data_IF_174000887211
#
_entry.id   IF_174000887211
#
_cell.length_a   1.000
_cell.length_b   1.000
_cell.length_c   1.000
_cell.angle_alpha   90.00
_cell.angle_beta   90.00
_cell.angle_gamma   90.00
#
_symmetry.space_group_name_H-M   'P 1'
#
loop_
_entity.id
_entity.type
_entity.pdbx_description
1 polymer ?
#
# COMPACT_ATOMS: atom_id res chain seq x y z
N UNK A 1 6.06 6.17 9.25
CA UNK A 1 7.09 6.92 10.19
C UNK A 1 7.43 8.01 9.92
N UNK A 2 7.50 9.41 10.26
CA UNK A 2 8.08 10.19 9.96
C UNK A 2 9.66 10.49 9.84
N UNK A 3 9.69 10.55 8.48
CA UNK A 3 11.59 10.84 7.92
C UNK A 3 11.53 12.13 8.89
N UNK A 4 10.98 13.27 9.01
CA UNK A 4 11.51 14.20 9.36
C UNK A 4 12.10 14.61 10.61
N UNK A 5 11.85 13.32 11.60
CA UNK A 5 12.36 13.07 12.59
C UNK A 5 13.83 13.33 12.82
N UNK A 6 14.59 12.36 11.81
CA UNK A 6 15.85 11.95 11.85
C UNK A 6 16.76 13.32 11.01
N UNK A 7 16.04 14.20 9.93
CA UNK A 7 16.79 15.03 9.62
C UNK A 7 16.84 16.17 10.51
N UNK A 8 16.23 16.34 11.57
CA UNK A 8 16.07 16.95 12.35
C UNK A 8 16.53 17.45 13.73
N UNK A 9 16.94 16.22 13.86
CA UNK A 9 17.23 15.92 15.22
C UNK A 9 19.01 17.07 15.38
N UNK A 10 19.85 17.85 15.77
CA UNK A 10 20.77 18.99 16.15
C UNK A 10 21.46 18.20 16.95
N UNK A 11 21.88 16.84 17.64
CA UNK A 11 22.96 16.35 18.12
C UNK A 11 23.11 15.39 16.70
N UNK A 12 22.50 14.78 15.82
CA UNK A 12 23.01 13.65 14.96
C UNK A 12 23.66 14.94 14.07
N UNK A 13 23.65 16.37 13.81
CA UNK A 13 24.23 17.00 12.96
C UNK A 13 25.73 17.34 13.89
N UNK A 14 25.78 17.61 15.25
CA UNK A 14 26.70 17.42 15.91
C UNK A 14 28.20 16.71 15.80
N UNK A 15 27.26 15.17 16.03
CA UNK A 15 28.37 14.11 15.31
C UNK A 15 29.34 14.73 13.92
N UNK A 16 28.68 15.06 13.11
CA UNK A 16 29.00 14.86 11.88
C UNK A 16 30.28 16.25 11.55
N UNK A 17 29.90 17.31 11.93
CA UNK A 17 30.55 18.78 11.80
C UNK A 17 32.11 18.61 12.76
N UNK A 18 32.44 18.06 14.32
CA UNK A 18 33.04 18.54 15.61
C UNK A 18 34.30 17.52 14.95
N UNK A 19 34.83 16.88 13.85
CA UNK A 19 35.50 15.69 13.95
C UNK A 19 36.17 16.15 12.70
N UNK A 20 37.74 15.72 12.18
CA UNK A 20 37.92 15.97 10.94
C UNK A 20 37.84 14.96 9.83
N UNK A 21 36.67 15.38 9.16
CA UNK A 21 35.82 14.17 8.10
C UNK A 21 36.17 13.42 7.12
N UNK A 22 37.76 13.76 7.25
CA UNK A 22 39.08 13.87 5.93
C UNK A 22 39.34 11.98 7.15
N UNK A 23 39.55 11.96 8.61
CA UNK A 23 40.07 11.21 8.84
C UNK A 23 39.31 9.75 9.26
N UNK A 24 37.74 10.08 9.57
CA UNK A 24 36.82 8.88 9.60
C UNK A 24 36.45 8.14 9.14
N UNK A 25 36.90 6.70 8.74
CA UNK A 25 36.82 5.74 8.26
C UNK A 25 35.01 5.30 7.67
N UNK A 26 34.54 4.82 6.73
CA UNK A 26 32.68 4.29 6.66
C UNK A 26 32.20 3.82 7.60
N UNK A 27 33.15 2.36 8.14
CA UNK A 27 33.15 2.04 9.53
C UNK A 27 32.96 3.09 10.68
N UNK A 28 33.42 3.30 11.25
CA UNK A 28 33.81 4.33 12.40
C UNK A 28 32.38 5.34 12.17
N UNK A 29 32.10 6.00 10.68
CA UNK A 29 31.08 7.01 10.82
C UNK A 29 29.35 6.28 11.08
N UNK A 30 29.45 4.87 10.29
CA UNK A 30 28.30 4.11 10.35
C UNK A 30 28.12 3.34 11.86
N UNK A 31 29.13 3.47 12.54
CA UNK A 31 28.87 2.89 13.68
C UNK A 31 28.41 4.20 14.65
N UNK A 32 28.52 5.02 14.54
CA UNK A 32 28.47 6.44 15.53
C UNK A 32 27.18 7.22 14.96
N UNK A 33 26.27 6.14 13.80
CA UNK A 33 24.58 6.79 13.43
C UNK A 33 24.27 5.94 14.08
N UNK A 34 24.86 4.51 13.90
CA UNK A 34 23.76 3.04 15.06
C UNK A 34 24.21 3.50 16.62
N UNK A 35 24.98 4.02 16.77
CA UNK A 35 24.82 4.50 18.73
C UNK A 35 24.01 5.82 18.80
N UNK A 36 23.91 6.77 18.28
CA UNK A 36 23.20 7.78 18.28
C UNK A 36 21.57 7.43 17.69
N UNK A 37 21.43 6.51 16.83
CA UNK A 37 20.27 5.97 16.52
C UNK A 37 19.69 5.19 18.00
N UNK A 38 20.76 4.04 18.86
CA UNK A 38 20.38 3.65 19.62
C UNK A 38 19.55 4.50 20.89
N UNK A 39 20.46 5.63 21.02
CA UNK A 39 20.44 6.83 22.13
C UNK A 39 18.83 7.34 22.13
N UNK A 40 18.66 8.21 20.30
CA UNK A 40 17.45 8.52 20.39
C UNK A 40 15.98 7.66 20.47
N UNK A 41 16.59 6.24 19.97
CA UNK A 41 15.27 5.60 20.34
C UNK A 41 14.63 4.97 22.02
N UNK A 42 15.98 5.18 22.80
CA UNK A 42 15.89 4.99 24.11
C UNK A 42 14.68 6.03 24.45
N UNK A 43 14.99 7.43 24.53
CA UNK A 43 14.28 8.57 24.02
C UNK A 43 12.40 8.50 24.03
N UNK A 44 12.52 7.58 22.95
CA UNK A 44 11.64 7.43 22.44
C UNK A 44 10.01 7.53 23.62
N UNK A 45 10.09 6.99 24.53
CA UNK A 45 8.81 6.57 25.58
C UNK A 45 8.76 8.22 25.99
N UNK A 46 9.71 9.08 26.16
CA UNK A 46 9.97 10.52 26.61
C UNK A 46 8.91 11.75 25.32
N UNK A 47 9.26 11.32 24.36
CA UNK A 47 8.87 12.10 22.86
C UNK A 47 7.47 11.53 22.61
N UNK A 48 6.88 10.61 23.27
CA UNK A 48 5.34 10.06 23.07
C UNK A 48 4.84 9.47 24.02
N UNK A 49 3.71 10.11 24.86
CA UNK A 49 3.32 9.82 26.27
C UNK A 49 2.38 7.87 26.03
N UNK A 50 2.13 7.77 24.58
CA UNK A 50 1.59 6.05 24.31
C UNK A 50 2.82 5.15 24.52
N UNK A 51 3.76 5.56 24.41
CA UNK A 51 5.08 4.73 24.55
C UNK A 51 5.84 4.32 25.85
N UNK A 52 5.73 5.48 26.75
CA UNK A 52 5.81 5.98 28.12
C UNK A 52 4.80 4.81 28.87
N UNK A 53 3.45 4.58 28.96
CA UNK A 53 2.38 3.79 29.33
C UNK A 53 2.83 2.41 29.12
N UNK A 54 3.04 2.16 28.02
CA UNK A 54 3.63 0.98 27.78
C UNK A 54 5.14 0.47 27.80
N UNK A 55 5.71 1.16 28.85
CA UNK A 55 7.15 0.70 28.80
C UNK A 55 8.01 0.09 27.47
N UNK A 56 7.58 0.55 26.32
CA UNK A 56 8.13 -0.16 25.47
C UNK A 56 8.72 0.85 24.23
N UNK A 57 10.03 0.88 23.68
CA UNK A 57 10.23 2.60 22.87
C UNK A 57 9.56 2.03 21.17
N UNK A 58 9.77 3.09 20.11
CA UNK A 58 9.42 2.83 19.03
C UNK A 58 9.55 1.84 18.40
N UNK A 59 8.56 1.16 17.52
CA UNK A 59 8.90 -0.38 17.29
C UNK A 59 9.57 -0.15 15.75
N UNK A 60 8.89 0.96 14.69
CA UNK A 60 9.81 1.24 13.80
C UNK A 60 11.02 1.66 13.81
N UNK A 61 11.47 2.60 14.67
CA UNK A 61 12.98 2.88 14.96
C UNK A 61 13.71 1.61 15.73
N UNK A 62 13.34 1.15 16.12
CA UNK A 62 13.81 -0.60 16.71
C UNK A 62 14.24 -1.61 15.14
N UNK A 63 12.95 -1.40 14.51
CA UNK A 63 13.54 -2.44 12.61
C UNK A 63 14.50 -1.70 11.98
N UNK A 64 14.08 0.09 11.76
CA UNK A 64 15.27 0.47 11.14
C UNK A 64 16.64 0.32 11.56
N UNK A 65 16.96 0.06 12.98
CA UNK A 65 18.37 -0.06 13.25
C UNK A 65 18.68 -1.45 13.51
N UNK A 66 17.91 -2.52 13.25
CA UNK A 66 18.16 -3.80 13.57
C UNK A 66 18.97 -4.21 11.59
N UNK A 67 18.17 -3.28 10.98
CA UNK A 67 18.33 -3.65 9.51
C UNK A 67 19.63 -3.31 9.66
N UNK A 68 19.90 -1.80 10.21
CA UNK A 68 21.37 -1.14 10.48
C UNK A 68 22.82 -1.58 10.91
N UNK A 69 21.91 -2.31 11.53
CA UNK A 69 23.16 -2.93 12.51
C UNK A 69 23.50 -4.25 11.73
N UNK A 70 22.49 -5.27 10.98
CA UNK A 70 22.57 -5.99 9.85
C UNK A 70 24.05 -5.77 8.37
N UNK A 71 23.33 -4.72 8.25
CA UNK A 71 24.93 -4.22 7.18
C UNK A 71 25.63 -3.32 8.14
N UNK A 72 26.18 -2.74 8.57
CA UNK A 72 27.16 -2.75 9.62
C UNK A 72 28.16 -3.80 9.49
N UNK A 73 27.56 -5.08 10.26
CA UNK A 73 28.01 -6.44 10.83
C UNK A 73 28.63 -6.79 9.82
N UNK A 74 28.09 -7.12 8.45
CA UNK A 74 28.47 -7.17 7.62
C UNK A 74 29.77 -6.47 6.68
N UNK A 75 29.57 -5.38 6.79
CA UNK A 75 30.46 -3.82 6.74
C UNK A 75 31.66 -4.17 7.09
N UNK A 76 31.69 -4.33 8.32
CA UNK A 76 33.30 -5.08 9.35
C UNK A 76 33.57 -6.57 9.05
N UNK A 77 32.94 -7.35 8.28
CA UNK A 77 33.59 -9.05 8.13
C UNK A 77 32.93 -9.51 9.09
N UNK A 78 32.15 -9.24 10.46
CA UNK A 78 31.55 -9.75 10.85
C UNK A 78 30.20 -11.03 10.71
N UNK A 79 30.50 -12.17 10.52
CA UNK A 79 30.20 -13.18 9.87
C UNK A 79 28.02 -13.54 10.36
N UNK A 80 27.40 -12.95 9.75
CA UNK A 80 26.02 -12.69 10.00
C UNK A 80 25.54 -14.52 10.10
N UNK A 81 25.43 -14.64 11.30
CA UNK A 81 24.61 -16.30 11.02
C UNK A 81 23.13 -16.09 10.64
N UNK A 82 22.97 -15.98 9.63
CA UNK A 82 21.64 -16.09 9.07
C UNK A 82 21.10 -17.32 9.91
N UNK A 83 20.38 -16.74 10.84
CA UNK A 83 19.44 -17.95 11.61
C UNK A 83 18.11 -17.96 10.61
N UNK A 84 17.73 -18.62 9.75
CA UNK A 84 16.67 -19.60 9.20
C UNK A 84 15.47 -20.31 10.78
N UNK A 85 14.97 -19.40 11.16
CA UNK A 85 14.06 -19.50 12.53
C UNK A 85 14.95 -19.30 13.38
N UNK A 86 15.26 -18.10 14.38
CA UNK A 86 15.00 -18.11 15.81
C UNK A 86 16.38 -17.10 16.67
N UNK A 87 16.04 -16.28 17.15
CA UNK A 87 16.64 -15.75 18.69
C UNK A 87 18.33 -15.12 18.24
N UNK A 88 18.14 -14.41 18.04
CA UNK A 88 19.64 -13.19 19.09
C UNK A 88 19.35 -13.15 20.42
N UNK A 89 20.34 -13.47 21.17
CA UNK A 89 20.57 -13.30 22.43
C UNK A 89 21.16 -11.85 22.11
N UNK A 90 20.44 -10.93 22.54
CA UNK A 90 20.73 -9.38 22.99
C UNK A 90 20.69 -9.40 24.51
N UNK A 91 22.04 -9.49 25.35
CA UNK A 91 22.40 -9.44 26.31
C UNK A 91 22.34 -7.88 26.98
N UNK A 92 20.91 -7.09 27.59
CA UNK A 92 20.33 -6.21 27.90
C UNK A 92 18.71 -6.39 28.72
N UNK A 93 18.57 -6.24 29.52
CA UNK A 93 17.99 -6.53 30.70
C UNK A 93 16.50 -6.56 30.55
N UNK A 94 15.66 -7.85 31.23
CA UNK A 94 14.40 -8.38 31.69
C UNK A 94 13.85 -7.24 31.90
N UNK A 95 12.77 -7.07 31.24
CA UNK A 95 11.46 -6.23 31.81
C UNK A 95 10.09 -7.83 31.99
N UNK A 96 9.51 -7.63 33.05
CA UNK A 96 8.52 -8.44 33.82
C UNK A 96 7.25 -8.45 32.82
N UNK A 97 6.38 -9.30 32.66
CA UNK A 97 5.48 -9.20 31.95
C UNK A 97 3.88 -8.81 32.37
N UNK A 98 3.56 -7.82 31.45
CA UNK A 98 2.04 -7.20 32.25
C UNK A 98 1.41 -7.99 31.39
N UNK A 99 0.44 -8.94 32.08
CA UNK A 99 -0.53 -9.74 31.54
C UNK A 99 -1.58 -8.22 30.87
N UNK A 100 -2.15 -8.48 29.62
CA UNK A 100 -3.55 -7.86 29.39
C UNK A 100 -3.38 -7.73 27.96
N UNK A 101 -4.39 -8.78 26.89
CA UNK A 101 -4.56 -8.42 25.18
C UNK A 101 -3.46 -8.35 24.26
N UNK A 102 -2.81 -9.59 24.04
CA UNK A 102 -2.49 -9.84 23.10
C UNK A 102 -2.74 -11.23 22.41
N UNK A 103 -4.04 -11.10 21.60
CA UNK A 103 -4.55 -11.77 20.57
C UNK A 103 -4.71 -11.25 19.13
N UNK A 104 -4.17 -10.31 18.98
CA UNK A 104 -4.09 -9.99 17.93
C UNK A 104 -3.04 -9.11 17.11
N UNK A 105 -1.82 -9.98 16.80
CA UNK A 105 -0.60 -10.07 16.30
C UNK A 105 0.45 -11.46 15.53
N UNK A 106 -0.67 -12.05 15.09
CA UNK A 106 -0.29 -13.89 14.28
C UNK A 106 -1.42 -13.89 12.85
N UNK A 107 -1.56 -13.04 12.49
CA UNK A 107 -2.59 -13.48 10.97
C UNK A 107 -1.35 -13.19 10.19
N UNK A 108 -1.86 -13.63 9.46
CA UNK A 108 -1.41 -13.73 8.01
C UNK A 108 -0.08 -13.82 7.11
N UNK A 109 0.08 -15.28 7.32
CA UNK A 109 1.11 -16.09 6.56
C UNK A 109 0.30 -16.96 5.59
N UNK A 110 -0.79 -16.51 5.38
CA UNK A 110 -1.61 -18.08 5.01
C UNK A 110 -1.23 -18.60 3.20
N UNK A 111 -0.55 -17.66 2.72
CA UNK A 111 0.19 -17.99 1.22
C UNK A 111 0.63 -19.34 1.01
N UNK A 112 1.55 -19.74 2.48
CA UNK A 112 2.41 -21.18 2.53
C UNK A 112 2.09 -21.68 3.20
N UNK A 113 1.17 -22.34 3.46
CA UNK A 113 0.48 -23.32 4.53
C UNK A 113 1.78 -24.64 4.47
N UNK A 114 2.82 -24.84 4.84
CA UNK A 114 3.62 -25.83 5.46
C UNK A 114 2.87 -26.98 6.05
N UNK A 115 2.35 -26.86 7.59
CA UNK A 115 1.84 -27.34 8.14
C UNK A 115 0.39 -27.44 8.28
N UNK A 116 -0.17 -28.16 8.39
CA UNK A 116 -1.82 -28.46 8.94
C UNK A 116 -2.58 -27.49 9.94
N UNK A 117 -1.58 -28.15 10.93
CA UNK A 117 -2.21 -27.29 12.49
C UNK A 117 -1.24 -26.17 13.13
N UNK A 118 -2.22 -25.31 13.75
CA UNK A 118 -1.33 -24.29 14.67
C UNK A 118 -2.15 -25.18 15.88
N UNK A 119 -0.70 -25.68 17.11
CA UNK A 119 -0.91 -25.66 17.85
C UNK A 119 -0.67 -24.63 19.24
N UNK A 120 -1.03 -24.10 20.21
CA UNK A 120 -1.35 -23.59 20.63
C UNK A 120 -1.58 -24.14 22.24
N UNK A 121 -0.44 -23.57 23.52
CA UNK A 121 -1.02 -23.74 24.77
C UNK A 121 -0.27 -23.15 25.63
N UNK A 122 -0.37 -23.36 27.10
CA UNK A 122 0.68 -22.87 28.34
C UNK A 122 0.82 -24.73 28.97
N UNK A 123 2.21 -24.46 29.34
CA UNK A 123 2.31 -25.60 30.68
C UNK A 123 2.21 -24.92 31.48
N UNK A 124 2.17 -25.48 32.75
CA UNK A 124 1.76 -24.75 34.09
C UNK A 124 2.15 -26.08 34.92
N UNK A 125 2.45 -25.27 36.13
CA UNK A 125 2.59 -26.44 37.75
C UNK A 125 3.84 -27.23 37.14
N UNK A 126 4.87 -26.45 36.37
CA UNK A 126 6.09 -27.44 35.83
C UNK A 126 6.83 -28.20 36.98
N UNK A 127 7.07 -29.64 36.33
CA UNK A 127 7.70 -30.69 37.44
C UNK A 127 8.93 -29.85 38.24
N UNK A 128 9.46 -29.66 39.41
CA UNK A 128 10.29 -29.29 40.60
C UNK A 128 11.73 -29.76 39.55
N UNK A 129 12.16 -30.68 38.85
CA UNK A 129 13.24 -30.69 38.49
C UNK A 129 13.41 -30.10 36.45
N UNK A 130 12.37 -29.47 36.31
CA UNK A 130 12.78 -28.40 35.00
C UNK A 130 13.41 -27.63 35.18
N UNK A 131 14.19 -27.02 34.02
CA UNK A 131 15.12 -26.08 33.96
C UNK A 131 15.03 -25.20 33.01
N UNK A 132 15.30 -24.17 32.27
CA UNK A 132 15.58 -23.36 31.70
C UNK A 132 16.02 -24.30 30.24
N UNK A 133 17.22 -24.92 31.03
CA UNK A 133 17.94 -25.74 29.84
C UNK A 133 17.12 -27.24 29.05
N UNK A 134 15.96 -27.37 30.13
CA UNK A 134 15.09 -28.66 29.83
C UNK A 134 13.88 -28.35 28.69
N UNK A 135 13.43 -26.74 28.90
CA UNK A 135 12.53 -25.64 28.13
C UNK A 135 13.03 -25.38 26.80
N UNK A 136 14.49 -25.01 26.38
CA UNK A 136 15.29 -25.08 25.21
C UNK A 136 15.76 -26.52 24.75
N UNK A 137 15.43 -27.60 25.52
CA UNK A 137 15.69 -29.15 24.76
C UNK A 137 13.93 -29.10 24.26
N UNK A 138 12.62 -28.79 24.67
CA UNK A 138 11.60 -28.63 24.58
C UNK A 138 11.82 -28.37 23.50
N UNK A 139 11.92 -26.76 23.45
CA UNK A 139 11.81 -26.09 21.81
C UNK A 139 12.45 -26.64 20.61
N UNK A 140 14.00 -27.18 21.23
CA UNK A 140 14.27 -27.58 19.43
C UNK A 140 13.63 -29.06 19.28
N UNK A 141 13.21 -29.67 20.69
CA UNK A 141 12.27 -30.94 20.04
C UNK A 141 10.93 -30.98 18.94
N UNK A 142 10.60 -29.47 18.92
CA UNK A 142 9.04 -29.18 18.51
C UNK A 142 9.84 -28.03 17.08
N UNK A 143 10.89 -27.74 17.12
CA UNK A 143 11.56 -27.46 15.82
C UNK A 143 11.63 -28.77 14.49
N UNK A 144 11.85 -30.04 15.14
CA UNK A 144 11.69 -31.51 14.85
C UNK A 144 10.52 -31.70 14.29
N UNK A 145 9.52 -31.38 14.62
CA UNK A 145 8.15 -31.70 14.12
C UNK A 145 7.45 -30.98 12.96
N UNK A 146 7.55 -29.53 13.29
CA UNK A 146 7.10 -28.06 12.96
C UNK A 146 8.14 -26.72 12.60
N UNK A 147 7.16 -26.07 11.92
CA UNK A 147 8.18 -24.81 11.72
C UNK A 147 7.28 -23.63 12.76
N UNK A 148 7.50 -22.57 12.63
CA UNK A 148 7.02 -21.28 13.42
C UNK A 148 6.75 -21.19 15.04
N UNK A 149 8.18 -22.07 15.63
CA UNK A 149 8.12 -22.56 16.98
C UNK A 149 8.17 -21.43 17.79
N UNK A 150 7.27 -21.12 18.92
CA UNK A 150 7.65 -20.41 20.00
C UNK A 150 7.58 -20.91 21.20
N UNK A 151 8.64 -21.11 21.67
CA UNK A 151 8.38 -21.07 23.70
C UNK A 151 9.28 -20.25 24.22
N UNK A 152 8.18 -19.89 24.58
CA UNK A 152 8.63 -17.96 25.89
C UNK A 152 8.09 -18.64 27.06
N UNK A 153 9.05 -18.52 27.98
CA UNK A 153 8.16 -18.93 29.32
C UNK A 153 9.48 -19.07 30.22
N UNK A 154 8.95 -19.40 31.66
CA UNK A 154 10.18 -19.29 32.74
C UNK A 154 9.59 -20.78 33.38
N UNK A 155 9.92 -20.98 34.27
CA UNK A 155 10.29 -22.56 35.30
C UNK A 155 8.68 -22.03 35.93
N UNK A 156 8.03 -21.20 35.91
CA UNK A 156 6.33 -20.74 36.40
C UNK A 156 5.65 -21.15 35.23
N UNK A 157 5.86 -20.78 34.57
CA UNK A 157 4.75 -20.55 33.29
C UNK A 157 5.54 -20.98 31.58
N UNK A 158 4.76 -22.10 30.72
CA UNK A 158 5.47 -21.87 29.90
C UNK A 158 4.43 -21.63 28.40
N UNK A 159 4.39 -20.54 27.59
CA UNK A 159 3.34 -20.24 25.89
C UNK A 159 4.52 -21.69 25.24
N UNK A 160 3.43 -22.17 24.85
CA UNK A 160 3.76 -23.05 23.35
C UNK A 160 2.80 -22.59 22.12
N UNK A 161 3.73 -22.03 20.79
CA UNK A 161 3.01 -22.17 19.53
C UNK A 161 3.91 -23.01 18.54
N UNK A 162 3.60 -23.78 17.81
CA UNK A 162 4.13 -24.83 17.03
C UNK A 162 3.17 -25.09 16.13
N UNK A 163 3.57 -25.01 14.12
CA UNK A 163 2.75 -25.49 12.75
C UNK A 163 3.46 -26.72 12.76
N UNK A 164 2.04 -27.75 13.26
CA UNK A 164 2.86 -29.18 12.79
C UNK A 164 1.41 -29.89 12.42
N UNK A 165 2.29 -30.83 11.46
CA UNK A 165 1.07 -32.06 11.10
C UNK A 165 0.75 -32.97 12.44
N UNK A 166 1.51 -32.84 13.90
CA UNK A 166 1.45 -34.06 14.84
C UNK A 166 1.12 -33.11 16.17
N UNK A 167 0.15 -32.56 16.03
CA UNK A 167 -0.35 -31.91 17.54
C UNK A 167 0.20 -33.05 18.67
N UNK A 168 -0.30 -33.88 18.33
CA UNK A 168 0.01 -35.10 19.79
C UNK A 168 1.18 -35.19 20.31
N UNK A 169 2.34 -34.94 19.22
CA UNK A 169 3.53 -34.90 19.69
C UNK A 169 3.85 -33.85 20.15
N UNK A 170 3.68 -32.73 19.97
CA UNK A 170 3.76 -31.66 20.57
C UNK A 170 3.33 -31.53 22.32
N UNK A 171 2.07 -31.75 22.44
CA UNK A 171 1.90 -32.49 23.71
C UNK A 171 2.15 -33.08 24.58
N UNK A 172 2.50 -34.23 23.92
CA UNK A 172 3.02 -35.61 24.71
C UNK A 172 4.76 -34.81 25.10
N UNK A 173 5.29 -34.14 24.60
CA UNK A 173 6.22 -33.33 24.73
C UNK A 173 6.20 -32.41 26.01
N UNK A 174 5.05 -31.80 26.31
CA UNK A 174 4.58 -30.72 27.06
C UNK A 174 4.25 -31.17 28.31
N UNK A 175 3.61 -32.93 28.35
CA UNK A 175 3.53 -33.38 28.88
C UNK A 175 4.60 -34.07 30.48
N UNK A 176 5.84 -33.64 29.59
CA UNK A 176 6.92 -34.32 30.01
C UNK A 176 7.28 -33.52 31.37
N UNK A 177 7.41 -31.70 30.78
CA UNK A 177 7.73 -31.01 31.71
C UNK A 177 6.32 -30.26 33.14
N UNK A 178 5.09 -29.99 32.31
CA UNK A 178 4.14 -29.87 33.23
C UNK A 178 2.73 -30.30 32.79
N UNK A 179 1.84 -29.94 33.31
CA UNK A 179 0.73 -29.26 32.94
C UNK A 179 0.14 -28.83 31.98
N UNK A 180 -0.73 -29.26 30.90
CA UNK A 180 -1.46 -28.55 29.84
C UNK A 180 -2.86 -27.43 30.46
N UNK A 181 -2.38 -26.06 30.29
CA UNK A 181 -3.78 -25.30 30.60
C UNK A 181 -3.67 -24.61 28.87
N UNK A 182 -5.37 -24.07 28.30
CA UNK A 182 -5.37 -23.76 27.27
C UNK A 182 -5.34 -23.98 26.16
N UNK A 183 -5.49 -25.34 25.75
CA UNK A 183 -5.11 -26.28 24.38
C UNK A 183 -5.46 -25.53 23.17
N UNK A 184 -5.37 -24.77 22.24
CA UNK A 184 -5.80 -24.19 21.26
C UNK A 184 -5.17 -25.55 19.96
N UNK A 185 -6.28 -26.16 19.19
CA UNK A 185 -5.48 -26.58 18.32
C UNK A 185 -6.63 -26.24 16.53
N UNK A 186 -6.02 -25.59 16.21
CA UNK A 186 -6.37 -24.81 14.61
C UNK A 186 -6.13 -25.49 13.38
N UNK A 187 -6.56 -25.83 12.42
CA UNK A 187 -6.49 -26.42 11.28
C UNK A 187 -6.57 -25.55 10.29
N UNK A 188 -5.37 -24.76 9.99
CA UNK A 188 -5.16 -23.67 9.26
C UNK A 188 -5.15 -23.85 8.06
N UNK A 189 -5.54 -25.11 7.32
CA UNK A 189 -5.47 -25.29 5.89
C UNK A 189 -7.27 -25.38 5.78
N UNK A 190 -7.80 -25.81 6.74
CA UNK A 190 -9.77 -25.48 6.95
C UNK A 190 -9.93 -23.95 7.18
N UNK A 191 -8.74 -23.05 8.21
CA UNK A 191 -9.41 -21.64 7.99
C UNK A 191 -9.12 -20.86 6.57
N UNK A 192 -8.02 -21.32 5.79
CA UNK A 192 -7.61 -21.12 4.36
C UNK A 192 -8.82 -21.24 3.65
N UNK A 193 -9.46 -22.76 3.73
CA UNK A 193 -10.13 -23.05 2.81
C UNK A 193 -11.46 -22.68 3.02
N UNK A 194 -12.09 -22.19 4.17
CA UNK A 194 -13.21 -21.28 4.92
C UNK A 194 -13.17 -19.87 4.20
N UNK A 195 -11.95 -19.25 4.27
CA UNK A 195 -11.70 -17.86 3.88
C UNK A 195 -11.74 -17.71 2.22
N UNK A 196 -11.21 -18.98 1.87
CA UNK A 196 -11.01 -19.19 0.16
C UNK A 196 -12.46 -19.93 -0.41
N UNK A 197 -13.10 -20.24 0.59
CA UNK A 197 -14.57 -21.16 0.19
C UNK A 197 -15.84 -20.32 -0.22
N UNK A 198 -15.73 -19.14 -0.58
CA UNK A 198 -16.30 -18.13 -1.21
C UNK A 198 -15.30 -17.43 -2.73
N UNK A 199 -13.94 -17.83 -2.49
CA UNK A 199 -13.49 -17.78 -4.00
C UNK A 199 -13.50 -19.19 -4.84
N UNK A 200 -13.69 -20.42 -4.12
CA UNK A 200 -13.83 -21.78 -4.92
C UNK A 200 -15.13 -21.92 -5.40
N UNK A 201 -16.53 -21.40 -4.22
CA UNK A 201 -17.94 -21.33 -4.89
C UNK A 201 -17.87 -19.78 -6.21
N UNK A 202 -16.98 -19.70 -7.03
CA UNK A 202 -17.20 -19.01 -8.23
C UNK A 202 -16.24 -19.34 -8.90
N UNK A 203 -16.27 -20.70 -9.36
CA UNK A 203 -16.28 -21.30 -10.49
C UNK A 203 -17.96 -20.85 -11.40
N UNK A 204 -18.08 -19.65 -10.95
CA UNK A 204 -19.15 -19.22 -12.41
C UNK A 204 -18.44 -19.52 -13.27
N UNK A 205 -18.98 -19.92 -14.26
CA UNK A 205 -18.23 -19.71 -16.02
C UNK A 205 -17.47 -18.32 -15.93
N UNK A 206 -16.09 -18.38 -16.40
CA UNK A 206 -15.71 -16.74 -16.81
C UNK A 206 -16.15 -15.92 -17.32
N UNK A 207 -16.77 -15.26 -17.12
CA UNK A 207 -17.51 -14.02 -18.14
C UNK A 207 -16.58 -14.12 -19.38
N UNK A 208 -16.83 -13.44 -20.36
CA UNK A 208 -15.90 -13.87 -21.45
C UNK A 208 -15.26 -12.21 -21.42
N UNK A 209 -15.78 -11.11 -20.79
CA UNK A 209 -14.99 -9.31 -20.61
C UNK A 209 -15.20 -9.37 -19.16
N UNK A 210 -13.96 -8.35 -19.13
CA UNK A 210 -14.29 -7.68 -17.57
C UNK A 210 -13.80 -6.61 -18.20
N UNK A 211 -13.56 -5.74 -16.96
CA UNK A 211 -12.91 -3.82 -17.20
C UNK A 211 -12.34 -3.73 -15.83
N UNK A 212 -11.55 -3.26 -15.12
CA UNK A 212 -10.76 -3.02 -13.99
C UNK A 212 -10.41 -1.72 -14.42
N UNK A 213 -10.87 -0.63 -13.53
CA UNK A 213 -10.93 0.62 -13.82
C UNK A 213 -10.10 1.43 -12.12
N UNK A 214 -8.85 1.86 -12.62
CA UNK A 214 -8.35 2.88 -11.35
C UNK A 214 -8.67 4.17 -11.45
N UNK A 215 -9.52 4.76 -10.29
CA UNK A 215 -9.76 5.97 -10.20
C UNK A 215 -9.96 6.69 -8.70
N UNK A 216 -9.92 7.70 -8.80
CA UNK A 216 -9.69 8.48 -7.58
C UNK A 216 -11.12 9.43 -7.30
N UNK A 217 -11.80 9.42 -6.52
CA UNK A 217 -12.89 10.39 -6.33
C UNK A 217 -14.54 9.29 -6.33
N UNK A 218 -15.44 9.19 -5.24
CA UNK A 218 -16.42 8.31 -5.69
C UNK A 218 -17.81 8.32 -6.63
N UNK A 219 -17.42 10.22 -7.25
CA UNK A 219 -18.70 10.27 -8.13
C UNK A 219 -17.33 9.48 -9.56
N UNK A 220 -16.70 9.52 -9.54
CA UNK A 220 -15.89 9.00 -10.64
C UNK A 220 -15.87 7.54 -10.43
N UNK A 221 -15.89 6.72 -9.99
CA UNK A 221 -16.21 5.27 -9.51
C UNK A 221 -17.74 5.26 -9.56
N UNK A 222 -18.17 6.35 -9.43
CA UNK A 222 -19.84 5.56 -10.07
C UNK A 222 -20.29 5.88 -11.17
N UNK A 223 -19.60 6.51 -12.01
CA UNK A 223 -19.46 6.73 -13.33
C UNK A 223 -19.07 5.18 -14.11
N UNK A 224 -17.85 5.26 -13.46
CA UNK A 224 -17.08 3.77 -14.02
C UNK A 224 -18.21 2.65 -13.60
N UNK A 225 -18.74 2.66 -12.37
CA UNK A 225 -19.84 1.64 -12.42
C UNK A 225 -21.03 1.52 -13.00
N UNK A 226 -21.40 2.47 -13.57
CA UNK A 226 -22.21 3.21 -14.35
C UNK A 226 -22.52 2.48 -15.46
N UNK A 227 -20.72 2.84 -16.24
CA UNK A 227 -20.84 1.90 -17.63
C UNK A 227 -20.07 0.51 -17.47
N UNK A 228 -20.85 0.17 -16.79
CA UNK A 228 -20.14 -1.08 -16.61
C UNK A 228 -18.80 -1.80 -16.30
N UNK A 229 -18.26 -0.99 -15.68
CA UNK A 229 -16.84 -1.67 -15.40
C UNK A 229 -16.83 -2.51 -13.80
N UNK A 230 -16.50 -3.58 -14.15
CA UNK A 230 -16.64 -4.66 -12.92
C UNK A 230 -15.79 -4.57 -11.94
N UNK A 231 -14.73 -3.85 -11.99
CA UNK A 231 -14.03 -3.56 -10.54
C UNK A 231 -13.45 -2.31 -10.69
N UNK A 232 -13.45 -1.65 -9.56
CA UNK A 232 -13.13 -0.47 -9.54
C UNK A 232 -11.78 -0.14 -8.09
N UNK A 233 -10.85 0.35 -8.56
CA UNK A 233 -9.31 0.12 -7.47
C UNK A 233 -9.25 1.63 -7.12
N UNK A 234 -9.09 2.19 -6.15
CA UNK A 234 -8.79 3.25 -5.56
C UNK A 234 -7.48 3.78 -5.66
N UNK A 235 -7.24 4.48 -6.72
CA UNK A 235 -5.59 5.02 -7.18
C UNK A 235 -6.11 6.68 -7.65
N UNK A 236 -4.83 7.04 -7.43
CA UNK A 236 -4.63 8.23 -7.89
C UNK A 236 -3.08 9.06 -7.90
N UNK A 237 -2.89 10.43 -8.15
CA UNK A 237 -1.91 10.69 -8.16
C UNK A 237 -0.65 10.36 -7.28
N UNK A 238 -1.41 10.16 -5.32
CA UNK A 238 -0.48 10.64 -4.31
C UNK A 238 -0.66 8.91 -3.51
N UNK A 239 -1.76 8.40 -4.33
CA UNK A 239 -2.30 6.05 -4.09
C UNK A 239 -1.95 5.66 -5.63
N UNK A 240 -0.72 5.49 -5.56
CA UNK A 240 -0.77 4.44 -6.73
C UNK A 240 -0.60 3.24 -6.21
N UNK A 241 -1.90 2.23 -6.79
CA UNK A 241 -1.54 0.78 -6.55
C UNK A 241 -1.13 -0.01 -6.29
N UNK A 242 -0.18 -1.15 -5.94
CA UNK A 242 0.95 -2.28 -6.09
C UNK A 242 0.30 -2.66 -7.26
N UNK A 243 1.13 -3.63 -7.50
CA UNK A 243 1.26 -4.96 -8.67
C UNK A 243 0.07 -5.57 -8.15
N UNK A 244 -0.11 -6.02 -6.76
CA UNK A 244 -0.14 -6.63 -6.20
C UNK A 244 -2.34 -6.79 -5.85
N UNK A 245 -2.20 -5.24 -5.62
CA UNK A 245 -3.44 -5.02 -5.71
C UNK A 245 -4.59 -5.15 -7.14
N UNK A 246 -3.43 -4.94 -8.37
CA UNK A 246 -4.04 -4.45 -9.55
C UNK A 246 -4.23 -6.17 -9.59
N UNK A 247 -3.46 -7.18 -9.54
CA UNK A 247 -3.62 -7.84 -9.86
C UNK A 247 -5.17 -8.91 -8.75
N UNK A 248 -5.31 -8.86 -7.67
CA UNK A 248 -6.42 -8.82 -6.85
C UNK A 248 -7.56 -8.76 -7.78
N UNK A 249 -7.44 -7.11 -8.41
CA UNK A 249 -8.62 -6.57 -8.96
C UNK A 249 -8.86 -7.71 -10.65
N UNK A 250 -8.10 -8.01 -11.06
CA UNK A 250 -8.20 -8.48 -12.03
C UNK A 250 -8.47 -10.08 -11.48
N UNK A 251 -8.29 -10.45 -10.93
CA UNK A 251 -8.57 -12.42 -10.26
C UNK A 251 -10.42 -11.87 -10.37
N UNK A 252 -10.32 -11.21 -9.05
CA UNK A 252 -11.75 -10.44 -8.69
C UNK A 252 -12.68 -9.97 -9.98
N UNK A 253 -12.28 -9.60 -10.96
CA UNK A 253 -13.16 -9.17 -12.25
C UNK A 253 -13.84 -11.05 -12.97
N UNK A 254 -12.98 -11.50 -12.33
CA UNK A 254 -14.06 -12.91 -12.81
C UNK A 254 -13.97 -13.41 -14.39
N UNK A 255 -13.33 -12.84 -15.13
CA UNK A 255 -13.04 -12.87 -16.62
C UNK A 255 -12.04 -13.71 -17.14
N UNK A 256 -12.43 -14.05 -18.86
CA UNK A 256 -11.35 -14.25 -19.83
C UNK A 256 -10.47 -13.48 -19.85
N UNK A 257 -10.81 -12.29 -20.44
CA UNK A 257 -10.28 -11.16 -21.18
C UNK A 257 -10.76 -10.31 -19.99
N UNK A 258 -9.42 -9.71 -19.88
CA UNK A 258 -9.68 -8.07 -18.78
C UNK A 258 -9.07 -7.23 -19.31
N UNK A 259 -10.07 -6.49 -19.43
CA UNK A 259 -8.85 -4.97 -19.66
C UNK A 259 -8.84 -4.13 -18.33
N UNK A 260 -7.51 -3.49 -18.35
CA UNK A 260 -7.07 -2.62 -17.24
C UNK A 260 -7.23 -1.38 -18.05
N UNK A 261 -7.57 -0.50 -17.34
CA UNK A 261 -7.92 1.47 -17.63
C UNK A 261 -7.16 1.83 -16.11
N UNK A 262 -5.45 2.00 -16.09
CA UNK A 262 -4.97 2.66 -15.49
C UNK A 262 -5.09 4.00 -15.17
N UNK A 263 -6.19 4.83 -15.87
CA UNK A 263 -5.79 6.32 -15.71
C UNK A 263 -5.00 7.05 -15.39
N UNK A 264 -4.05 6.61 -14.85
CA UNK A 264 -2.43 7.43 -14.58
C UNK A 264 -1.38 6.53 -14.63
N UNK A 265 -0.43 7.93 -15.90
CA UNK A 265 0.42 7.19 -16.63
C UNK A 265 1.88 6.29 -15.55
N UNK A 266 1.51 6.79 -13.97
CA UNK A 266 2.70 6.04 -13.38
C UNK A 266 1.95 4.91 -13.17
N UNK A 267 0.69 4.52 -13.16
CA UNK A 267 -0.01 3.25 -13.07
C UNK A 267 0.46 2.39 -14.34
N UNK A 268 0.57 3.01 -15.06
CA UNK A 268 0.87 1.91 -16.61
C UNK A 268 1.92 0.70 -16.23
N UNK A 269 2.94 1.18 -15.82
CA UNK A 269 3.91 -0.08 -15.14
C UNK A 269 3.58 -0.74 -14.53
N UNK A 270 2.78 -0.62 -13.27
CA UNK A 270 2.67 -2.03 -12.64
C UNK A 270 1.78 -2.68 -13.18
N UNK A 271 0.57 -2.07 -13.75
CA UNK A 271 -0.49 -2.81 -14.59
C UNK A 271 0.01 -3.68 -15.76
N UNK A 272 0.87 -3.08 -16.41
CA UNK A 272 1.81 -4.21 -17.23
C UNK A 272 2.38 -5.28 -16.73
N UNK A 273 3.19 -4.82 -15.13
CA UNK A 273 3.86 -6.14 -14.05
C UNK A 273 2.19 -6.80 -14.21
N UNK A 274 1.48 -6.68 -13.50
CA UNK A 274 -0.05 -7.26 -13.22
C UNK A 274 -0.25 -8.21 -14.17
N UNK A 275 -0.48 -7.52 -15.53
CA UNK A 275 -0.51 -8.41 -16.68
C UNK A 275 0.63 -9.43 -17.18
N UNK A 276 1.70 -9.79 -16.37
CA UNK A 276 2.56 -11.03 -17.35
C UNK A 276 2.50 -12.07 -15.40
N UNK A 277 1.49 -11.89 -14.64
CA UNK A 277 1.38 -12.67 -13.26
C UNK A 277 0.14 -13.00 -13.21
N UNK A 278 -0.85 -12.27 -14.25
CA UNK A 278 -2.21 -13.40 -14.05
C UNK A 278 -1.77 -14.23 -15.03
N UNK A 279 -3.92 -15.02 -14.62
CA UNK A 279 -3.35 -16.45 -15.34
C UNK A 279 -4.72 -16.34 -16.34
N UNK A 280 -5.08 -15.32 -16.86
CA UNK A 280 -6.04 -14.66 -17.82
C UNK A 280 -5.51 -13.59 -18.54
N UNK A 281 -6.49 -13.68 -19.97
CA UNK A 281 -5.68 -12.84 -20.92
C UNK A 281 -5.86 -11.01 -20.24
N UNK A 282 -4.95 -10.50 -20.18
CA UNK A 282 -4.91 -8.96 -19.69
C UNK A 282 -4.58 -8.11 -20.64
N UNK A 283 -5.36 -7.02 -20.66
CA UNK A 283 -5.20 -6.10 -22.00
C UNK A 283 -4.97 -4.90 -21.05
N UNK A 284 -3.79 -4.11 -21.01
CA UNK A 284 -3.65 -3.06 -20.42
C UNK A 284 -3.87 -1.58 -21.57
N UNK A 285 -5.08 -1.15 -21.52
CA UNK A 285 -5.21 -0.11 -22.41
C UNK A 285 -4.68 1.31 -21.68
N UNK A 286 -3.34 1.80 -22.75
CA UNK A 286 -2.33 2.77 -21.81
C UNK A 286 -3.22 4.00 -21.43
N UNK A 287 -4.39 4.15 -20.44
CA UNK A 287 -5.12 5.59 -20.13
C UNK A 287 -4.47 6.20 -19.11
N UNK A 288 -4.25 7.53 -19.32
CA UNK A 288 -3.27 8.29 -18.26
C UNK A 288 -3.99 8.98 -17.68
N UNK A 289 -4.99 9.72 -17.48
CA UNK A 289 -5.97 10.36 -17.01
C UNK A 289 -7.31 9.67 -16.83
N UNK A 290 -8.47 10.16 -16.30
CA UNK A 290 -10.03 9.14 -15.80
C UNK A 290 -10.71 9.21 -17.27
N UNK A 291 -11.02 11.24 -17.72
CA UNK A 291 -11.50 11.29 -18.95
C UNK A 291 -10.86 10.06 -20.11
N UNK A 292 -9.65 9.97 -20.60
CA UNK A 292 -9.00 8.74 -21.72
C UNK A 292 -9.87 7.38 -21.00
N UNK A 293 -9.77 7.06 -19.74
CA UNK A 293 -10.67 5.73 -19.33
C UNK A 293 -12.06 5.61 -19.70
N UNK A 294 -12.92 6.80 -19.46
CA UNK A 294 -14.76 6.96 -19.94
C UNK A 294 -14.65 6.96 -21.27
N UNK A 295 -13.77 7.66 -22.13
CA UNK A 295 -14.04 7.35 -23.44
C UNK A 295 -13.23 6.16 -24.14
N UNK A 296 -12.30 5.05 -23.44
CA UNK A 296 -12.18 4.19 -23.87
C UNK A 296 -13.05 3.29 -23.03
N UNK A 297 -13.55 3.07 -22.13
CA UNK A 297 -14.87 2.49 -21.74
C UNK A 297 -16.02 2.54 -22.47
N UNK A 298 -16.54 3.77 -23.03
CA UNK A 298 -17.60 3.99 -24.09
C UNK A 298 -17.47 3.43 -25.51
N UNK A 299 -15.75 2.86 -26.17
CA UNK A 299 -15.56 2.39 -27.35
C UNK A 299 -15.77 1.16 -26.91
N UNK A 300 -15.50 0.60 -26.01
CA UNK A 300 -15.97 -0.68 -26.07
C UNK A 300 -17.21 -1.17 -26.71
N UNK A 301 -16.97 -2.74 -27.52
CA UNK A 301 -18.14 -3.24 -28.26
C UNK A 301 -18.25 -5.01 -27.73
N UNK A 302 -18.98 -5.12 -26.83
CA UNK A 302 -19.16 -6.38 -26.44
C UNK A 302 -18.70 -8.11 -27.70
N UNK A 303 -19.46 -7.22 -28.81
CA UNK A 303 -19.53 -8.06 -29.93
C UNK A 303 -17.91 -8.09 -30.84
N UNK A 304 -17.24 -7.62 -30.42
CA UNK A 304 -15.91 -7.31 -31.40
C UNK A 304 -14.76 -8.32 -30.43
N UNK A 305 -13.57 -8.52 -31.23
CA UNK A 305 -12.68 -9.68 -30.31
C UNK A 305 -12.12 -8.97 -29.68
N UNK A 306 -11.37 -9.18 -28.48
CA UNK A 306 -10.43 -8.62 -27.28
C UNK A 306 -9.23 -7.67 -27.67
N UNK A 307 -8.72 -8.37 -29.19
CA UNK A 307 -7.80 -7.06 -29.90
C UNK A 307 -8.42 -6.40 -30.44
N UNK A 308 -9.84 -6.17 -30.93
CA UNK A 308 -10.06 -5.23 -31.58
C UNK A 308 -10.82 -4.85 -30.56
N UNK A 309 -11.29 -4.81 -29.70
CA UNK A 309 -11.72 -4.06 -28.22
C UNK A 309 -10.10 -3.11 -27.70
N UNK A 310 -9.41 -3.96 -27.51
CA UNK A 310 -7.65 -3.44 -27.04
C UNK A 310 -7.95 -2.06 -28.19
N UNK A 311 -7.73 -2.25 -29.51
CA UNK A 311 -7.53 -1.65 -30.41
C UNK A 311 -8.30 -0.17 -30.56
N UNK A 312 -9.50 -0.12 -30.60
CA UNK A 312 -11.13 0.70 -30.78
C UNK A 312 -10.88 1.35 -29.23
N UNK A 313 -10.86 0.81 -27.96
CA UNK A 313 -10.60 1.39 -27.09
C UNK A 313 -9.10 2.83 -26.70
N UNK A 314 -8.10 1.88 -27.47
CA UNK A 314 -6.73 2.74 -27.80
C UNK A 314 -7.14 3.92 -28.30
N UNK A 315 -7.54 3.53 -29.46
CA UNK A 315 -8.37 4.37 -30.72
C UNK A 315 -8.83 6.52 -29.92
N UNK A 316 -9.82 5.31 -29.36
CA UNK A 316 -11.08 6.52 -28.53
C UNK A 316 -10.54 7.79 -27.63
N UNK A 317 -9.50 7.67 -27.37
CA UNK A 317 -9.17 8.76 -26.27
C UNK A 317 -7.86 9.84 -26.88
N UNK A 318 -7.58 9.25 -27.80
CA UNK A 318 -6.44 10.26 -28.49
C UNK A 318 -6.74 11.23 -28.94
N UNK A 319 -7.90 11.89 -29.45
CA UNK A 319 -8.52 13.11 -29.47
C UNK A 319 -8.88 13.76 -28.27
N UNK A 320 -8.79 12.76 -27.02
CA UNK A 320 -9.28 13.77 -25.95
C UNK A 320 -8.77 14.69 -25.18
N UNK A 321 -8.58 15.63 -25.11
CA UNK A 321 -8.03 17.00 -24.30
C UNK A 321 -8.27 16.87 -22.77
N UNK A 322 -7.73 16.34 -21.89
CA UNK A 322 -7.61 16.32 -20.22
C UNK A 322 -7.03 17.45 -20.10
N UNK A 323 -8.11 18.32 -18.93
CA UNK A 323 -8.03 19.28 -18.56
C UNK A 323 -7.71 19.14 -16.95
N UNK A 324 -6.96 19.42 -15.92
CA UNK A 324 -7.17 19.40 -14.65
C UNK A 324 -7.22 20.53 -14.21
N UNK A 325 -7.45 21.18 -13.51
CA UNK A 325 -7.77 22.58 -13.27
C UNK A 325 -7.50 22.26 -11.26
N UNK A 326 -6.24 23.15 -10.22
CA UNK A 326 -5.84 22.76 -9.69
C UNK A 326 -5.02 23.86 -8.55
N UNK A 327 -4.70 23.98 -7.44
CA UNK A 327 -3.67 24.61 -6.85
C UNK A 327 -2.36 24.34 -7.01
N UNK A 328 -1.09 25.43 -6.64
CA UNK A 328 0.17 25.21 -6.47
C UNK A 328 0.48 25.05 -5.55
N UNK A 329 1.44 23.94 -5.46
CA UNK A 329 1.73 23.58 -4.55
C UNK A 329 2.82 23.95 -3.60
N UNK A 330 3.95 24.79 -4.78
CA UNK A 330 5.04 25.56 -5.10
C UNK A 330 5.25 26.57 -5.98
N UNK A 331 6.08 27.42 -5.58
CA UNK A 331 6.59 28.35 -6.58
C UNK A 331 7.52 27.74 -7.44
N UNK A 332 7.55 28.12 -9.17
CA UNK A 332 8.10 27.53 -9.75
C UNK A 332 7.94 28.31 -11.46
N UNK A 333 8.90 28.15 -12.15
CA UNK A 333 8.68 28.79 -13.91
C UNK A 333 9.10 27.73 -14.36
N UNK A 334 7.54 27.65 -14.97
CA UNK A 334 6.95 26.16 -15.72
C UNK A 334 6.31 27.35 -17.24
N UNK A 335 6.67 26.28 -18.56
CA UNK A 335 5.70 26.81 -19.57
C UNK A 335 5.76 28.11 -19.82
N UNK A 336 6.46 29.23 -19.22
CA UNK A 336 6.38 30.54 -19.66
C UNK A 336 5.10 31.21 -18.38
N UNK A 337 4.79 30.81 -17.52
CA UNK A 337 4.78 31.30 -16.59
C UNK A 337 5.43 31.27 -15.19
N UNK A 338 5.29 31.73 -14.70
CA UNK A 338 5.83 32.63 -13.01
C UNK A 338 4.62 31.54 -12.09
N UNK A 339 4.75 30.65 -11.95
CA UNK A 339 3.77 30.15 -10.73
C UNK A 339 3.95 30.00 -9.02
N UNK A 340 3.52 30.97 -8.28
CA UNK A 340 3.21 30.81 -6.75
C UNK A 340 3.02 29.83 -5.89
N UNK A 341 2.97 29.47 -5.33
CA UNK A 341 2.41 28.92 -4.17
C UNK A 341 0.85 29.08 -4.09
N UNK A 342 -0.11 28.72 -4.29
CA UNK A 342 -1.58 28.89 -4.09
C UNK A 342 -2.13 29.37 -5.21
N UNK A 343 -1.46 30.00 -6.14
CA UNK A 343 -1.83 30.42 -7.79
C UNK A 343 -3.35 29.02 -8.22
N UNK A 344 -3.98 29.41 -8.72
CA UNK A 344 -4.97 28.32 -9.39
C UNK A 344 -4.74 28.13 -10.98
N UNK A 345 -3.85 26.93 -11.06
CA UNK A 345 -3.30 26.81 -12.69
C UNK A 345 -4.37 25.42 -13.21
N UNK A 346 -3.77 25.82 -14.79
CA UNK A 346 -4.88 24.80 -15.32
C UNK A 346 -3.54 23.71 -16.35
N UNK A 347 -4.01 22.59 -15.81
CA UNK A 347 -2.73 21.96 -16.85
C UNK A 347 -3.35 20.86 -17.82
N UNK A 348 -2.74 20.81 -18.71
CA UNK A 348 -3.04 19.86 -20.21
C UNK A 348 -2.03 18.76 -20.65
N UNK A 349 -1.88 17.60 -19.73
CA UNK A 349 -0.75 16.47 -20.18
C UNK A 349 0.15 16.76 -19.15
N UNK A 350 1.61 17.13 -19.54
CA UNK A 350 2.24 17.70 -18.53
C UNK A 350 2.61 19.43 -18.81
N UNK A 351 1.96 20.25 -19.02
CA UNK A 351 2.01 21.31 -19.70
C UNK A 351 1.27 22.13 -18.42
N UNK A 352 2.00 23.72 -17.85
CA UNK A 352 1.01 24.54 -17.47
C UNK A 352 0.13 24.83 -18.61
N UNK A 353 -0.93 25.59 -18.85
CA UNK A 353 -1.41 26.23 -19.77
C UNK A 353 -2.19 27.51 -19.73
N UNK A 354 -2.85 27.31 -18.63
CA UNK A 354 -3.45 28.67 -17.66
C UNK A 354 -2.83 28.86 -16.52
N UNK A 355 -3.19 29.95 -15.37
CA UNK A 355 -2.89 30.34 -14.73
C UNK A 355 -3.91 31.42 -13.59
N UNK A 356 -4.64 31.68 -13.17
CA UNK A 356 -4.78 32.51 -12.17
C UNK A 356 -5.07 32.83 -10.64
N UNK A 357 -5.56 33.73 -10.17
CA UNK A 357 -6.19 33.28 -8.85
C UNK A 357 -7.42 33.06 -8.11
N UNK A 358 -8.48 32.70 -9.28
CA UNK A 358 -9.56 32.54 -9.32
C UNK A 358 -10.18 31.26 -10.40
N UNK A 359 -10.87 30.46 -9.50
CA UNK A 359 -10.89 29.01 -10.11
C UNK A 359 -11.47 29.22 -11.01
N UNK A 360 -12.66 29.62 -11.43
CA UNK A 360 -13.23 29.93 -12.86
C UNK A 360 -12.65 30.57 -14.01
N UNK A 361 -11.77 31.62 -13.33
CA UNK A 361 -11.28 32.44 -14.79
C UNK A 361 -9.81 31.87 -15.35
N UNK A 362 -9.68 30.52 -14.06
CA UNK A 362 -8.37 29.82 -14.76
C UNK A 362 -9.24 28.71 -15.57
N UNK A 363 -9.97 28.20 -15.63
CA UNK A 363 -10.82 27.03 -16.16
C UNK A 363 -11.10 27.67 -17.88
N UNK A 364 -11.79 29.08 -17.49
CA UNK A 364 -11.62 29.27 -18.99
C UNK A 364 -10.63 30.13 -19.88
N UNK A 365 -9.65 30.34 -19.30
CA UNK A 365 -8.29 30.05 -19.36
C UNK A 365 -8.10 29.04 -19.86
N UNK A 366 -7.97 28.00 -19.48
CA UNK A 366 -7.50 26.34 -19.68
C UNK A 366 -8.09 26.04 -21.02
N UNK A 367 -9.91 26.25 -20.96
CA UNK A 367 -11.12 25.70 -22.15
C UNK A 367 -10.30 26.54 -23.35
N UNK A 368 -9.93 27.84 -23.48
CA UNK A 368 -9.70 28.65 -24.62
C UNK A 368 -8.28 28.27 -25.18
N UNK A 369 -7.61 27.27 -24.54
CA UNK A 369 -6.65 26.86 -24.99
C UNK A 369 -6.54 25.65 -26.00
N UNK A 370 -7.23 24.92 -25.39
CA UNK A 370 -8.31 23.67 -26.59
C UNK A 370 -9.10 23.33 -27.05
N UNK A 371 -9.66 24.67 -26.78
CA UNK A 371 -11.24 24.21 -27.06
C UNK A 371 -11.82 24.82 -29.22
N UNK A 372 -10.84 24.69 -29.76
CA UNK A 372 -10.58 24.95 -30.57
C UNK A 372 -10.86 23.92 -31.73
N UNK A 373 -12.00 23.72 -32.65
CA UNK A 373 -12.13 22.46 -33.27
C UNK A 373 -12.80 21.40 -32.67
N UNK A 374 -13.04 21.51 -31.19
CA UNK A 374 -14.12 20.78 -30.18
C UNK A 374 -15.70 20.56 -30.81
N UNK A 375 -15.99 20.46 -29.72
CA UNK A 375 -17.72 19.70 -29.56
C UNK A 375 -18.49 19.51 -28.58
N UNK A 376 -17.29 18.76 -27.70
CA UNK A 376 -18.42 18.20 -26.32
C UNK A 376 -17.42 18.87 -25.56
N UNK A 377 -17.16 19.46 -24.32
CA UNK A 377 -16.87 19.85 -23.22
C UNK A 377 -17.58 18.83 -21.75
N UNK A 378 -16.58 17.59 -21.15
CA UNK A 378 -17.51 17.36 -20.06
C UNK A 378 -16.65 17.66 -18.95
N UNK A 379 -17.33 18.10 -17.58
CA UNK A 379 -16.53 19.09 -16.85
C UNK A 379 -16.82 17.80 -15.48
N UNK A 380 -15.71 17.68 -14.79
CA UNK A 380 -16.18 16.13 -13.59
C UNK A 380 -15.63 17.44 -12.40
N UNK A 381 -16.14 17.97 -11.57
CA UNK A 381 -16.38 18.65 -10.04
C UNK A 381 -15.63 17.71 -9.43
N UNK A 382 -14.66 18.17 -8.23
CA UNK A 382 -14.16 17.79 -7.14
C UNK A 382 -14.79 17.87 -5.92
N UNK A 383 -14.14 16.97 -4.93
CA UNK A 383 -15.13 17.00 -3.55
C UNK A 383 -15.29 18.42 -2.96
N UNK A 384 -14.43 19.56 -2.98
CA UNK A 384 -14.12 20.97 -2.50
C UNK A 384 -15.13 21.81 -3.51
N UNK A 385 -16.18 20.94 -4.65
CA UNK A 385 -16.26 22.12 -5.66
C UNK A 385 -17.68 21.96 -5.16
N UNK A 386 -18.68 22.93 -4.65
CA UNK A 386 -20.06 22.92 -4.45
C UNK A 386 -21.18 22.32 -6.21
N UNK A 387 -22.29 22.00 -6.23
CA UNK A 387 -23.00 21.53 -7.49
C UNK A 387 -23.19 23.07 -7.69
N UNK A 388 -23.67 23.94 -7.36
CA UNK A 388 -23.69 25.12 -7.97
C UNK A 388 -22.81 26.33 -8.15
N UNK A 389 -21.97 25.73 -7.72
CA UNK A 389 -20.52 26.34 -8.62
C UNK A 389 -20.18 25.83 -9.81
N UNK A 390 -20.14 24.28 -10.13
CA UNK A 390 -20.31 23.83 -11.37
C UNK A 390 -21.11 24.09 -12.31
N UNK A 391 -22.15 23.91 -12.05
CA UNK A 391 -23.69 24.30 -12.95
C UNK A 391 -23.24 25.95 -13.39
N UNK A 392 -22.60 27.05 -12.74
CA UNK A 392 -22.91 28.91 -13.21
C UNK A 392 -21.32 28.44 -13.96
N UNK A 393 -20.21 27.24 -13.66
CA UNK A 393 -19.16 27.74 -14.25
C UNK A 393 -19.32 26.78 -15.54
N UNK A 394 -20.18 25.48 -16.14
CA UNK A 394 -20.96 25.11 -16.99
C UNK A 394 -21.72 26.12 -17.66
N UNK A 395 -22.61 27.14 -17.04
CA UNK A 395 -23.44 28.03 -18.19
C UNK A 395 -21.92 29.05 -18.56
N UNK A 396 -21.16 29.46 -17.62
CA UNK A 396 -20.13 30.41 -18.16
C UNK A 396 -19.63 29.56 -19.73
N UNK A 397 -18.96 28.73 -19.18
CA UNK A 397 -18.52 27.93 -19.93
C UNK A 397 -19.42 27.92 -21.58
N UNK A 398 -20.42 27.44 -21.90
CA UNK A 398 -21.40 27.30 -23.30
C UNK A 398 -21.83 28.49 -23.34
N UNK A 399 -21.66 29.86 -22.52
CA UNK A 399 -21.61 31.33 -22.81
C UNK A 399 -20.75 32.12 -23.88
N UNK A 400 -19.51 31.72 -23.55
CA UNK A 400 -17.88 32.20 -24.06
C UNK A 400 -17.39 31.00 -25.14
N UNK A 401 -18.08 29.70 -25.11
CA UNK A 401 -18.06 28.99 -26.46
C UNK A 401 -18.71 28.01 -27.23
N UNK A 402 -19.46 28.79 -28.09
CA UNK A 402 -20.67 28.44 -28.82
C UNK A 402 -20.92 27.64 -29.46
N UNK A 403 -19.38 26.49 -29.79
CA UNK A 403 -19.34 25.36 -30.30
C UNK A 403 -19.29 24.09 -30.07
N UNK A 404 -19.64 24.65 -28.27
CA UNK A 404 -19.27 23.27 -26.98
C UNK A 404 -20.43 23.13 -26.58
N UNK A 405 -21.24 21.84 -26.35
CA UNK A 405 -21.69 21.16 -25.70
C UNK A 405 -21.14 21.12 -24.25
N UNK A 406 -21.85 21.27 -23.54
CA UNK A 406 -21.09 21.41 -21.76
C UNK A 406 -22.17 20.51 -20.88
N UNK A 407 -21.76 19.39 -20.94
CA UNK A 407 -22.11 18.50 -19.50
C UNK A 407 -21.08 19.08 -18.45
N UNK A 408 -21.62 18.37 -17.33
CA UNK A 408 -21.00 18.08 -15.58
C UNK A 408 -21.14 17.05 -14.94
N UNK A 409 -20.93 16.98 -14.35
CA UNK A 409 -20.73 16.21 -13.21
C UNK A 409 -20.49 15.59 -12.51
N UNK A 410 -20.72 15.36 -11.07
CA UNK A 410 -19.87 14.56 -9.47
C UNK A 410 -18.78 13.87 -10.19
N UNK A 411 -17.51 14.59 -9.77
CA UNK A 411 -16.26 13.48 -10.11
C UNK A 411 -15.90 12.85 -8.58
N UNK A 412 -15.49 14.28 -7.54
CA UNK A 412 -15.34 13.39 -6.30
C UNK A 412 -13.78 13.51 -5.84
N UNK A 413 -12.70 13.88 -7.07
CA UNK A 413 -11.77 13.62 -6.63
C UNK A 413 -11.01 14.60 -6.01
N UNK A 414 -10.03 14.37 -4.91
CA UNK A 414 -9.49 14.90 -3.57
C UNK A 414 -8.43 16.63 -4.40
N UNK A 415 -7.95 16.48 -5.22
CA UNK A 415 -7.06 17.16 -5.34
C UNK A 415 -6.70 18.23 -6.88
N UNK A 416 -8.04 18.01 -7.41
CA UNK A 416 -8.46 18.82 -8.48
C UNK A 416 -9.77 19.44 -8.14
N UNK A 417 -9.97 20.66 -8.38
CA UNK A 417 -11.32 21.62 -8.34
C UNK A 417 -12.04 20.84 -9.55
N UNK A 418 -11.75 20.51 -11.04
CA UNK A 418 -11.93 20.68 -12.10
C UNK A 418 -11.19 18.86 -12.67
N UNK A 419 -11.54 18.66 -13.31
CA UNK A 419 -11.20 17.05 -14.65
C UNK A 419 -11.76 17.64 -15.83
N UNK A 420 -11.85 17.69 -16.91
CA UNK A 420 -12.50 18.10 -17.92
C UNK A 420 -12.22 17.67 -18.98
N UNK A 421 -12.54 17.01 -19.35
CA UNK A 421 -13.03 16.36 -21.22
C UNK A 421 -13.23 17.24 -22.25
N UNK A 422 -12.31 17.41 -23.29
CA UNK A 422 -12.82 18.05 -24.22
C UNK A 422 -12.50 17.42 -25.79
N UNK A 423 -13.29 16.84 -26.51
CA UNK A 423 -13.17 16.17 -27.68
C UNK A 423 -13.52 16.79 -28.99
#
# INVERSE_FOLDING_TARGET
LDAKLIHTNPEARKIIRDEDVDSITFDEFFKKVLDAGEEILQKTPEMLPVLAKAGVVDAGGRGLLTIFDGMYRTLVGEELVLVSGETVKSSFASAQPIAESQEDVLENDYEHITFQYCTEFFITHLKNEVTNAKIDKYRDKLMTIGDCVLVIGDTDLVKTHVHTNYPNMALEAALELGELDGVKIENMLEQYRKIHANDEQKESELKEYAMVSICSGDGMESIFKDLNVDVVVEGGQTMNPSVDDILIAINKASAKNVFVLPNNSNIILAANQAKELAKVDVFVVPTTNMPEGISATLAFDPDATPEDNFENMSEAFKEVNCLEITHAVRSTRMNGFSVKEGDIIGICGKKIIAKNQDIAEATLSAVKKVAEGKDMLTMYFGEDVLEEDAAKLAEKIEENFKDLEVAYYYGGQPHYYYIISIE
#
